data_IF_993740347797
#
_entry.id   IF_993740347797
#
_cell.length_a   1.000
_cell.length_b   1.000
_cell.length_c   1.000
_cell.angle_alpha   90.00
_cell.angle_beta   90.00
_cell.angle_gamma   90.00
#
_symmetry.space_group_name_H-M   'P 1'
#
loop_
_entity.id
_entity.type
_entity.pdbx_description
1 polymer ?
#
# COMPACT_ATOMS: atom_id res chain seq x y z
N UNK A 1 20.80 -11.26 17.21
CA UNK A 1 19.84 -11.23 16.57
C UNK A 1 19.60 -10.07 15.08
N UNK A 2 20.14 -10.60 13.89
CA UNK A 2 20.12 -9.58 12.55
C UNK A 2 18.68 -8.90 12.95
N UNK A 3 18.50 -8.13 12.97
CA UNK A 3 17.40 -7.15 12.68
C UNK A 3 17.31 -7.05 11.37
N UNK A 4 16.03 -7.17 10.76
CA UNK A 4 15.50 -7.02 9.35
C UNK A 4 15.56 -5.68 9.09
N UNK A 5 16.06 -5.16 7.91
CA UNK A 5 15.80 -3.74 7.47
C UNK A 5 14.97 -3.46 6.30
N UNK A 6 13.92 -3.12 6.58
CA UNK A 6 13.61 -3.12 4.82
C UNK A 6 13.40 -1.05 4.70
N UNK A 7 13.59 -0.72 3.69
CA UNK A 7 13.73 0.47 3.47
C UNK A 7 13.18 0.99 1.83
N UNK A 8 12.51 1.86 1.57
CA UNK A 8 12.42 2.59 0.21
C UNK A 8 10.98 3.24 0.59
N UNK A 9 10.45 3.81 -0.46
CA UNK A 9 8.86 4.38 -0.42
C UNK A 9 8.08 3.79 0.11
N UNK A 10 7.31 4.78 0.80
CA UNK A 10 5.64 4.68 1.19
C UNK A 10 4.92 5.05 0.72
N UNK A 11 3.56 4.59 -0.11
CA UNK A 11 2.59 5.31 -0.51
C UNK A 11 1.74 5.22 -0.17
N UNK A 12 0.52 6.39 -0.41
CA UNK A 12 -0.87 6.12 -0.23
C UNK A 12 -1.53 5.61 -1.29
N UNK A 13 -1.92 4.59 -1.31
CA UNK A 13 -2.94 3.96 -2.98
C UNK A 13 -4.67 4.73 -2.58
N UNK A 14 -4.99 5.13 -3.85
CA UNK A 14 -6.38 5.40 -3.63
C UNK A 14 -6.62 4.19 -4.69
N UNK A 15 -7.33 3.49 -4.21
CA UNK A 15 -8.60 2.48 -4.56
C UNK A 15 -9.87 2.80 -5.19
N UNK A 16 -10.01 2.18 -6.22
CA UNK A 16 -11.25 2.82 -6.61
C UNK A 16 -12.35 1.95 -6.27
N UNK A 17 -13.60 2.72 -5.80
CA UNK A 17 -14.32 1.75 -4.92
C UNK A 17 -15.35 0.73 -6.03
N UNK A 18 -15.12 1.13 -6.90
CA UNK A 18 -15.64 0.26 -7.91
C UNK A 18 -15.24 0.17 -9.59
N UNK A 19 -15.03 -0.81 -9.67
CA UNK A 19 -14.31 -1.60 -11.31
C UNK A 19 -14.65 -0.25 -12.40
N UNK A 20 -13.45 0.11 -13.09
CA UNK A 20 -13.94 0.68 -14.82
C UNK A 20 -12.93 1.69 -15.22
N UNK A 21 -12.92 2.38 -15.88
CA UNK A 21 -12.40 3.40 -16.27
C UNK A 21 -12.11 4.18 -14.61
N UNK A 22 -11.07 5.47 -14.85
CA UNK A 22 -10.74 5.73 -13.29
C UNK A 22 -11.69 7.20 -13.87
N UNK A 23 -11.63 8.24 -14.95
CA UNK A 23 -12.69 8.91 -14.86
C UNK A 23 -13.57 9.13 -14.68
N UNK A 24 -14.39 8.22 -14.53
CA UNK A 24 -15.66 7.75 -14.30
C UNK A 24 -15.85 7.77 -12.82
N UNK A 25 -14.94 7.02 -12.20
CA UNK A 25 -15.08 7.12 -10.48
C UNK A 25 -15.04 7.78 -9.51
N UNK A 26 -15.97 8.10 -9.20
CA UNK A 26 -16.63 9.07 -7.94
C UNK A 26 -15.99 9.23 -6.32
N UNK A 27 -15.38 7.86 -5.87
CA UNK A 27 -15.01 7.77 -4.79
C UNK A 27 -13.61 6.93 -4.94
N UNK A 28 -12.91 7.05 -3.87
CA UNK A 28 -11.60 6.47 -3.75
C UNK A 28 -11.48 6.23 -2.12
N UNK A 29 -11.10 4.64 -2.01
CA UNK A 29 -10.50 4.37 -0.75
C UNK A 29 -9.28 4.37 -0.17
N UNK A 30 -8.43 5.48 0.65
CA UNK A 30 -7.24 5.51 0.75
C UNK A 30 -6.56 4.35 2.00
N UNK A 31 -5.58 3.84 1.06
CA UNK A 31 -5.05 2.82 1.61
C UNK A 31 -3.21 2.95 1.93
N UNK A 32 -2.73 2.66 3.54
CA UNK A 32 -1.09 2.58 3.23
C UNK A 32 -1.09 1.84 1.99
N UNK A 33 0.58 1.72 1.36
CA UNK A 33 0.86 1.64 0.13
C UNK A 33 2.49 1.56 -0.03
N UNK A 34 3.08 0.50 -0.90
CA UNK A 34 4.10 1.02 -1.44
C UNK A 34 4.60 -0.63 -0.86
N UNK A 35 5.40 -0.95 -2.23
CA UNK A 35 6.03 -2.56 -2.01
C UNK A 35 7.02 -2.59 -0.26
N UNK A 36 7.80 -1.59 0.09
CA UNK A 36 8.85 -1.74 1.20
C UNK A 36 7.63 -1.52 2.19
N UNK A 37 6.92 -0.86 2.26
CA UNK A 37 5.90 -1.04 3.67
C UNK A 37 5.01 -2.20 3.74
N UNK A 38 4.90 -2.50 2.27
CA UNK A 38 3.73 -3.82 2.48
C UNK A 38 4.72 -4.54 3.13
N UNK A 39 5.75 -5.20 2.58
CA UNK A 39 7.27 -5.97 3.00
C UNK A 39 7.38 -5.62 4.26
N UNK A 40 7.36 -4.30 4.81
CA UNK A 40 7.92 -4.45 6.19
C UNK A 40 6.60 -5.08 7.31
N UNK A 41 5.05 -4.90 6.98
CA UNK A 41 4.22 -4.93 7.81
C UNK A 41 3.86 -6.60 7.69
N UNK A 42 4.07 -7.03 6.26
CA UNK A 42 4.21 -8.60 6.47
C UNK A 42 5.05 -9.23 7.23
N UNK A 43 6.63 -9.04 7.01
CA UNK A 43 7.57 -9.47 8.06
C UNK A 43 6.99 -9.18 9.87
N UNK A 44 6.56 -8.01 9.64
CA UNK A 44 6.31 -7.65 11.30
C UNK A 44 5.01 -8.58 12.06
N UNK A 45 4.40 -9.22 10.75
CA UNK A 45 2.99 -10.03 11.55
C UNK A 45 3.14 -11.45 11.61
N UNK A 46 4.89 -12.06 11.25
CA UNK A 46 5.20 -13.28 10.96
C UNK A 46 6.15 -13.43 12.79
#
# INVERSE_FOLDING_TARGET
MSGILVAGETLVDFIPDAPGPLAGVESFSRRAGGAPANVAVGLARL
#
